data_IF_041517700206
#
_entry.id   IF_041517700206
#
_cell.length_a   1.000
_cell.length_b   1.000
_cell.length_c   1.000
_cell.angle_alpha   90.00
_cell.angle_beta   90.00
_cell.angle_gamma   90.00
#
_symmetry.space_group_name_H-M   'P 1'
#
loop_
_entity.id
_entity.type
_entity.pdbx_description
1 polymer ?
#
# COMPACT_ATOMS: atom_id res chain seq x y z
N UNK A 1 -11.99 1.20 27.26
CA UNK A 1 -12.13 1.59 25.40
C UNK A 1 -12.07 -0.07 24.75
N UNK A 2 -13.68 -0.36 23.86
CA UNK A 2 -12.82 -1.47 23.24
C UNK A 2 -12.15 -0.61 22.08
N UNK A 3 -11.32 -1.56 21.42
CA UNK A 3 -10.57 -1.06 20.15
C UNK A 3 -11.28 -1.46 19.00
N UNK A 4 -11.68 -0.49 18.13
CA UNK A 4 -12.22 -0.70 16.88
C UNK A 4 -11.06 -1.81 15.83
N UNK A 5 -11.90 -3.21 15.27
CA UNK A 5 -11.27 -4.23 14.88
C UNK A 5 -11.50 -3.52 13.23
N UNK A 6 -10.73 -5.01 12.60
CA UNK A 6 -11.44 -4.35 10.68
C UNK A 6 -12.82 -4.85 10.55
N UNK A 7 -13.57 -5.89 11.75
CA UNK A 7 -15.12 -5.78 11.34
C UNK A 7 -15.55 -4.41 11.15
N UNK A 8 -15.11 -4.03 12.23
CA UNK A 8 -15.63 -2.21 12.60
C UNK A 8 -15.31 -1.62 11.30
N UNK A 9 -14.21 -1.57 10.58
CA UNK A 9 -14.14 -0.71 9.70
C UNK A 9 -14.51 -1.43 8.52
N UNK A 10 -15.02 -2.32 8.24
CA UNK A 10 -15.69 -2.84 7.15
C UNK A 10 -17.28 -2.72 7.42
N UNK A 11 -18.30 -2.52 8.44
CA UNK A 11 -19.28 -2.53 8.64
C UNK A 11 -19.45 -0.58 8.24
N UNK A 12 -18.01 0.12 8.48
CA UNK A 12 -18.35 1.74 8.08
C UNK A 12 -18.16 1.41 6.70
N UNK A 13 -17.24 1.68 6.31
CA UNK A 13 -17.22 1.38 4.27
C UNK A 13 -18.46 0.46 3.49
N UNK A 14 -19.32 -0.13 4.22
CA UNK A 14 -20.62 -1.03 3.84
C UNK A 14 -21.21 0.50 3.70
N UNK A 15 -21.33 1.29 5.15
CA UNK A 15 -22.69 2.18 5.13
C UNK A 15 -22.20 3.33 4.28
N UNK A 16 -20.90 3.83 4.39
CA UNK A 16 -20.61 4.74 3.60
C UNK A 16 -20.96 4.45 1.78
N UNK A 17 -20.36 3.41 1.68
CA UNK A 17 -21.55 3.14 0.01
C UNK A 17 -22.79 2.93 0.10
N UNK A 18 -23.39 2.86 0.91
CA UNK A 18 -24.88 2.77 1.26
C UNK A 18 -25.43 4.66 0.98
N UNK A 19 -24.81 5.38 1.84
CA UNK A 19 -24.86 6.37 2.26
C UNK A 19 -24.89 7.21 0.49
N UNK A 20 -24.18 6.70 -0.44
CA UNK A 20 -23.16 7.18 -1.52
C UNK A 20 -22.67 8.59 -0.99
N UNK A 21 -22.07 8.36 0.20
CA UNK A 21 -20.79 9.32 1.13
C UNK A 21 -19.80 9.11 -0.02
N UNK A 22 -19.86 9.92 -1.21
CA UNK A 22 -18.28 9.68 -2.23
C UNK A 22 -17.60 11.13 -1.88
N UNK A 23 -16.39 10.64 -1.95
CA UNK A 23 -15.42 11.96 -2.33
C UNK A 23 -14.65 11.59 -3.83
N UNK A 24 -14.18 13.05 -4.42
CA UNK A 24 -13.64 12.83 -5.98
C UNK A 24 -12.49 12.64 -5.52
N UNK A 25 -11.21 11.59 -6.21
CA UNK A 25 -10.13 11.66 -6.28
C UNK A 25 -9.25 12.06 -7.08
N UNK A 26 -8.05 12.68 -7.10
CA UNK A 26 -7.34 13.44 -7.95
C UNK A 26 -7.41 12.93 -9.41
N UNK A 27 -7.73 11.64 -9.64
CA UNK A 27 -7.99 11.27 -11.11
C UNK A 27 -9.54 11.88 -11.36
N UNK A 28 -10.65 12.22 -10.60
CA UNK A 28 -11.54 12.01 -10.64
C UNK A 28 -12.49 11.10 -10.26
N UNK A 29 -11.80 9.70 -9.98
CA UNK A 29 -12.82 8.62 -9.82
C UNK A 29 -13.65 8.97 -8.88
N UNK A 30 -14.48 8.22 -7.57
CA UNK A 30 -15.19 8.13 -7.07
C UNK A 30 -14.72 7.56 -5.65
N UNK A 31 -14.36 8.03 -4.37
CA UNK A 31 -13.96 7.41 -3.29
C UNK A 31 -15.02 7.13 -2.25
N UNK A 32 -14.54 6.22 -1.43
CA UNK A 32 -15.57 6.42 -0.05
C UNK A 32 -14.38 6.35 0.89
N UNK A 33 -14.35 7.05 1.79
CA UNK A 33 -13.58 7.67 2.75
C UNK A 33 -13.68 7.16 4.62
N UNK A 34 -12.85 7.08 5.31
CA UNK A 34 -12.87 7.35 6.38
C UNK A 34 -11.29 8.51 6.77
N UNK A 35 -12.04 9.46 7.91
CA UNK A 35 -10.69 10.52 7.81
C UNK A 35 -10.37 10.24 9.41
N UNK A 36 -9.48 10.03 9.85
CA UNK A 36 -8.68 9.64 11.57
C UNK A 36 -8.78 8.25 12.11
N UNK A 37 -8.53 7.27 11.03
CA UNK A 37 -9.11 6.19 11.22
C UNK A 37 -7.87 5.66 12.89
N UNK A 38 -8.33 4.70 13.17
CA UNK A 38 -7.84 4.38 14.46
C UNK A 38 -8.40 2.58 14.70
N UNK A 39 -7.93 1.66 14.42
CA UNK A 39 -7.79 0.45 14.83
C UNK A 39 -6.99 -0.25 14.85
N UNK A 40 -7.61 -1.61 15.38
CA UNK A 40 -6.03 -2.95 15.48
C UNK A 40 -6.56 -3.28 14.43
N UNK A 41 -4.98 -3.69 13.90
CA UNK A 41 -5.50 -4.65 12.59
C UNK A 41 -5.70 -6.50 13.03
N UNK A 42 -6.50 -6.79 13.51
CA UNK A 42 -6.91 -8.07 13.93
C UNK A 42 -6.68 -9.40 12.93
N UNK A 43 -6.85 -8.73 11.22
CA UNK A 43 -7.25 -9.73 10.36
C UNK A 43 -5.90 -9.28 9.23
N UNK A 44 -5.37 -9.88 8.14
CA UNK A 44 -4.68 -9.61 7.20
C UNK A 44 -4.99 -8.78 6.43
N UNK A 45 -6.23 -8.49 6.00
CA UNK A 45 -7.22 -7.46 4.74
C UNK A 45 -8.34 -7.09 5.63
N UNK A 46 -8.89 -5.81 4.76
CA UNK A 46 -9.99 -5.33 5.15
C UNK A 46 -11.12 -5.98 4.12
N UNK A 47 -10.69 -5.55 3.36
CA UNK A 47 -11.57 -6.19 1.69
C UNK A 47 -10.62 -7.22 0.77
N UNK A 48 -11.45 -8.14 -0.19
CA UNK A 48 -10.21 -9.09 -0.86
C UNK A 48 -9.85 -9.79 -0.33
N UNK A 49 -8.42 -10.55 -1.38
CA UNK A 49 -7.39 -11.61 -0.65
C UNK A 49 -6.50 -11.31 -0.73
N UNK A 50 -5.10 -11.90 0.21
CA UNK A 50 -4.22 -11.61 0.06
C UNK A 50 -3.45 -12.32 -0.91
N UNK A 51 -2.84 -11.60 -2.12
CA UNK A 51 -1.98 -12.27 -2.77
C UNK A 51 -0.69 -12.50 -2.64
N UNK A 52 -0.56 -13.37 -1.93
CA UNK A 52 0.75 -14.09 -1.19
C UNK A 52 2.21 -13.94 -2.04
N UNK A 53 1.90 -14.39 -3.41
CA UNK A 53 3.17 -14.42 -4.62
C UNK A 53 3.28 -13.32 -4.44
N UNK A 54 2.74 -11.95 -4.66
CA UNK A 54 3.05 -10.85 -5.00
C UNK A 54 3.67 -10.07 -3.57
N UNK A 55 2.88 -10.10 -2.23
CA UNK A 55 3.67 -9.81 -1.52
C UNK A 55 4.91 -10.04 -0.90
N UNK A 56 5.26 -11.39 -1.53
CA UNK A 56 6.87 -11.99 -1.23
C UNK A 56 8.06 -11.58 -2.03
N UNK A 57 7.25 -10.93 -3.52
CA UNK A 57 7.91 -10.62 -4.37
C UNK A 57 8.27 -8.87 -3.84
N UNK A 58 6.95 -8.10 -3.46
CA UNK A 58 7.52 -7.01 -2.86
C UNK A 58 8.13 -6.65 -1.57
N UNK A 59 7.80 -7.49 -0.98
CA UNK A 59 9.00 -7.65 0.10
C UNK A 59 10.45 -8.06 -0.14
N UNK A 60 10.90 -8.72 -1.33
CA UNK A 60 12.13 -9.43 -1.34
C UNK A 60 12.31 -7.52 -2.28
N UNK A 61 11.93 -7.31 -3.00
CA UNK A 61 12.16 -5.65 -3.47
C UNK A 61 12.77 -4.60 -2.65
N UNK A 62 12.11 -4.77 -1.10
CA UNK A 62 11.99 -3.56 0.16
C UNK A 62 13.37 -4.09 0.63
N UNK A 63 13.68 -5.51 0.50
CA UNK A 63 15.03 -6.44 1.37
C UNK A 63 16.16 -5.66 0.63
N UNK A 64 16.02 -5.67 -1.08
CA UNK A 64 16.85 -5.56 -1.73
C UNK A 64 17.45 -3.80 -1.36
N UNK A 65 16.61 -2.83 -1.26
CA UNK A 65 16.59 -1.81 -0.94
C UNK A 65 16.46 -0.71 -2.18
N UNK A 66 16.35 -1.25 -3.47
CA UNK A 66 16.21 -0.73 -4.75
C UNK A 66 15.52 0.09 -4.95
N UNK A 67 15.46 1.64 -4.98
CA UNK A 67 14.09 2.56 -5.61
C UNK A 67 13.47 2.06 -6.74
N UNK A 68 13.71 1.20 -7.78
CA UNK A 68 13.72 1.17 -9.33
C UNK A 68 12.59 -0.27 -9.08
N UNK A 69 11.46 0.31 -9.85
CA UNK A 69 10.00 -0.81 -10.16
C UNK A 69 10.55 -1.56 -11.01
N UNK A 70 11.28 -1.99 -11.72
CA UNK A 70 11.75 -3.39 -12.73
C UNK A 70 12.40 -4.69 -11.48
N UNK A 71 13.16 -3.96 -10.42
CA UNK A 71 13.83 -4.88 -9.64
C UNK A 71 12.65 -5.45 -8.73
N UNK A 72 11.51 -5.38 -9.22
CA UNK A 72 10.36 -5.87 -8.50
C UNK A 72 10.10 -7.35 -8.71
N UNK A 73 10.19 -7.65 -9.83
CA UNK A 73 10.28 -9.13 -10.33
C UNK A 73 11.80 -9.23 -11.50
N UNK A 74 12.58 -7.94 -11.30
CA UNK A 74 13.32 -8.52 -12.56
C UNK A 74 12.99 -8.67 -13.75
N UNK A 75 14.08 -9.25 -14.57
CA UNK A 75 13.53 -9.28 -16.62
C UNK A 75 12.32 -9.80 -16.46
N UNK A 76 11.77 -11.17 -15.67
CA UNK A 76 11.32 -11.84 -16.27
C UNK A 76 9.78 -11.64 -16.41
N UNK A 77 9.42 -10.64 -15.88
CA UNK A 77 7.71 -9.54 -15.40
C UNK A 77 7.91 -8.33 -15.53
N UNK A 78 6.90 -7.90 -16.21
CA UNK A 78 6.64 -6.25 -15.94
C UNK A 78 6.29 -5.71 -14.57
N UNK A 79 6.52 -4.85 -14.14
CA UNK A 79 6.28 -4.23 -13.08
C UNK A 79 3.99 -4.01 -12.78
N UNK A 80 3.79 -4.08 -11.82
CA UNK A 80 2.73 -3.96 -11.52
C UNK A 80 2.31 -2.28 -12.19
N UNK A 81 0.89 -2.29 -13.00
CA UNK A 81 0.49 -0.97 -13.48
C UNK A 81 0.60 0.37 -12.23
N UNK A 82 0.25 0.03 -11.47
CA UNK A 82 0.15 1.10 -10.08
C UNK A 82 1.73 1.56 -9.60
N UNK A 83 2.63 0.62 -9.76
CA UNK A 83 4.02 1.15 -9.12
C UNK A 83 4.54 1.87 -10.75
N UNK A 84 4.43 1.44 -11.86
CA UNK A 84 4.54 2.08 -13.47
C UNK A 84 3.61 3.52 -13.02
N UNK A 85 2.28 3.79 -12.57
CA UNK A 85 1.80 5.10 -12.47
C UNK A 85 2.29 6.21 -11.78
N UNK A 86 3.03 5.15 -10.33
CA UNK A 86 3.92 6.16 -9.47
C UNK A 86 4.83 6.71 -9.75
N UNK A 87 6.11 6.06 -10.81
CA UNK A 87 7.19 5.94 -11.28
C UNK A 87 7.71 7.22 -12.29
N UNK A 88 8.96 7.36 -12.22
CA UNK A 88 9.43 8.65 -12.61
C UNK A 88 9.72 8.06 -13.78
N UNK A 89 10.25 8.68 -14.81
CA UNK A 89 10.33 8.31 -16.67
C UNK A 89 11.59 7.09 -16.90
N UNK A 90 12.12 6.88 -15.73
CA UNK A 90 13.14 6.13 -15.40
C UNK A 90 12.79 4.66 -14.84
N UNK A 91 11.92 4.30 -13.95
CA UNK A 91 11.02 3.54 -13.19
C UNK A 91 11.50 3.90 -11.78
N UNK A 92 11.98 5.09 -11.44
CA UNK A 92 12.26 5.17 -10.02
C UNK A 92 11.21 5.53 -9.07
N UNK A 93 11.20 5.41 -7.46
CA UNK A 93 10.36 5.48 -7.18
C UNK A 93 10.88 5.89 -5.34
N UNK A 94 9.82 6.84 -4.76
CA UNK A 94 10.37 6.74 -3.13
C UNK A 94 10.46 5.89 -2.23
N UNK A 95 9.18 4.82 -2.40
CA UNK A 95 8.25 4.29 -1.65
C UNK A 95 8.83 3.02 -1.09
N UNK A 96 10.26 3.28 -1.49
CA UNK A 96 10.57 1.48 -1.14
C UNK A 96 10.63 1.28 0.26
N UNK A 97 10.21 0.29 1.18
CA UNK A 97 10.08 0.60 2.73
C UNK A 97 11.45 0.23 3.18
N UNK A 98 12.15 -1.25 2.60
CA UNK A 98 13.61 -1.59 3.25
C UNK A 98 14.47 -0.16 2.76
N UNK A 99 14.60 0.03 1.49
CA UNK A 99 15.23 1.35 1.06
C UNK A 99 15.48 2.79 2.45
N UNK A 100 14.06 3.10 2.96
CA UNK A 100 13.04 4.21 4.00
C UNK A 100 13.88 3.52 5.54
N UNK A 101 13.67 2.52 5.84
CA UNK A 101 14.12 2.21 7.26
C UNK A 101 16.04 1.41 7.44
N UNK A 102 16.50 1.58 6.13
CA UNK A 102 17.99 0.43 6.32
C UNK A 102 18.85 1.19 5.82
N UNK A 103 18.44 2.10 5.01
CA UNK A 103 19.46 2.89 4.02
C UNK A 103 20.33 4.15 5.29
N UNK A 104 21.42 4.24 5.16
CA UNK A 104 21.82 5.24 5.27
C UNK A 104 21.59 6.71 4.88
N UNK A 105 21.07 6.88 4.15
CA UNK A 105 20.66 8.37 3.69
C UNK A 105 19.69 8.55 4.67
N UNK A 106 18.87 7.64 4.79
CA UNK A 106 17.44 7.98 5.65
C UNK A 106 18.03 7.31 7.39
N UNK A 107 19.34 7.57 8.06
CA UNK A 107 19.67 7.21 9.09
C UNK A 107 19.31 5.95 9.70
N UNK A 108 19.38 4.84 8.78
CA UNK A 108 18.92 3.83 9.16
C UNK A 108 18.10 3.19 10.64
N UNK A 109 16.67 3.86 10.35
CA UNK A 109 15.95 3.87 11.34
C UNK A 109 15.27 2.84 12.20
N UNK A 110 15.95 1.41 11.92
CA UNK A 110 15.28 0.34 12.11
C UNK A 110 16.29 -0.18 13.24
N UNK A 111 17.37 0.63 13.34
CA UNK A 111 18.96 0.03 14.46
C UNK A 111 18.26 0.44 15.56
#
# INVERSE_FOLDING_TARGET
>A
MLATSVKDIREFFINELKDEAFTTDKTGQQTIEMLGANFIADEPAIFGEPVTSYINAELAWYESGSTNIYDIHGADKEPPQAWRYAADHYGNVNSNYGHLVFADKYHNQYK
#
